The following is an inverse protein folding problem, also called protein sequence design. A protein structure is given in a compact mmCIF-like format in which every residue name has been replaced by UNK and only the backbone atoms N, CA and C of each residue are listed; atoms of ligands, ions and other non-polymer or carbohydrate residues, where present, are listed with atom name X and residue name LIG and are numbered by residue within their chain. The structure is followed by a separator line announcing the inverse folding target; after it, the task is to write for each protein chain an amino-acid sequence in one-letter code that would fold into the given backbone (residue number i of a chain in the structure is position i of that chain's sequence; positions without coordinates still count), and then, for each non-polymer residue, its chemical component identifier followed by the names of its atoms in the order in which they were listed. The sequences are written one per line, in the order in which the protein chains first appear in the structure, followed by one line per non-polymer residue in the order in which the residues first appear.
data_IF_922057643756
#
_entry.id   IF_922057643756
#
_cell.length_a   1.000
_cell.length_b   1.000
_cell.length_c   1.000
_cell.angle_alpha   90.00
_cell.angle_beta   90.00
_cell.angle_gamma   90.00
#
_symmetry.space_group_name_H-M   'P 1'
#
loop_
_entity.id
_entity.type
_entity.pdbx_description
1 polymer ?
#
# COMPACT_ATOMS: atom_id res chain seq x y z
N UNK A 1 -0.03 12.51 21.57
CA UNK A 1 -0.21 11.90 20.32
C UNK A 1 -1.23 11.85 20.16
N UNK A 2 -1.57 12.28 18.74
CA UNK A 2 -3.07 12.47 18.15
C UNK A 2 -3.22 11.06 17.60
N UNK A 3 -4.38 10.62 17.64
CA UNK A 3 -4.97 9.89 17.20
C UNK A 3 -5.42 9.92 16.68
N UNK A 4 -5.24 9.62 14.61
CA UNK A 4 -5.30 9.82 13.63
C UNK A 4 -6.38 8.54 13.28
N UNK A 5 -7.46 8.88 12.66
CA UNK A 5 -8.50 8.04 12.70
C UNK A 5 -7.80 7.14 12.03
N UNK A 6 -8.80 5.68 12.23
CA UNK A 6 -8.36 4.36 11.71
C UNK A 6 -9.16 4.40 10.20
N UNK A 7 -8.91 3.58 8.95
CA UNK A 7 -9.58 3.55 7.94
C UNK A 7 -11.02 2.51 8.21
N UNK A 8 -11.90 3.39 8.03
CA UNK A 8 -13.14 2.58 8.33
C UNK A 8 -13.42 0.72 7.60
N UNK A 9 -14.14 -0.11 7.96
CA UNK A 9 -14.83 -0.85 6.92
C UNK A 9 -14.95 -0.69 5.71
N UNK A 10 -15.35 0.04 4.80
CA UNK A 10 -16.02 0.34 3.92
C UNK A 10 -14.82 0.88 3.01
N UNK A 11 -14.03 1.72 3.47
CA UNK A 11 -12.90 2.37 2.91
C UNK A 11 -11.90 1.35 2.76
N UNK A 12 -11.58 0.64 3.89
CA UNK A 12 -10.89 -0.83 3.81
C UNK A 12 -11.43 -2.50 2.14
N UNK A 13 -12.91 -2.39 2.64
CA UNK A 13 -13.33 -2.92 1.55
C UNK A 13 -13.26 -2.33 0.19
N UNK A 14 -12.90 -0.94 -0.68
CA UNK A 14 -12.63 -0.55 -1.28
C UNK A 14 -11.40 -0.65 -1.70
N UNK A 15 -10.44 -0.57 -0.69
CA UNK A 15 -8.94 -0.48 -0.86
C UNK A 15 -8.33 -1.68 -1.03
N UNK A 16 -9.01 -2.68 -0.75
CA UNK A 16 -8.50 -4.13 -0.93
C UNK A 16 -8.08 -4.38 -2.41
N UNK A 17 -9.79 -3.84 -3.18
CA UNK A 17 -9.59 -4.46 -4.51
C UNK A 17 -8.92 -3.46 -5.50
N UNK A 18 -8.22 -2.55 -5.21
CA UNK A 18 -6.98 -1.47 -5.89
C UNK A 18 -5.86 -1.93 -6.07
N UNK A 19 -5.13 -1.62 -7.25
CA UNK A 19 -3.89 -1.78 -6.79
C UNK A 19 -3.08 -1.33 -5.91
N UNK A 20 -1.97 -1.77 -5.77
CA UNK A 20 -1.19 -1.30 -4.87
C UNK A 20 0.53 -1.39 -5.00
N UNK A 21 1.37 -0.57 -4.48
CA UNK A 21 2.32 -0.35 -4.74
C UNK A 21 3.24 0.01 -3.64
N UNK A 22 4.65 0.12 -3.23
CA UNK A 22 4.75 0.70 -2.11
C UNK A 22 5.85 1.84 -3.26
N UNK A 23 5.72 3.02 -2.31
CA UNK A 23 6.70 4.23 -2.33
C UNK A 23 7.49 4.78 -1.53
N UNK A 24 9.05 4.53 -2.21
CA UNK A 24 9.61 4.30 -0.71
C UNK A 24 10.05 6.08 -0.42
N UNK A 25 10.29 6.08 1.01
CA UNK A 25 10.31 7.80 1.57
C UNK A 25 12.06 7.49 2.16
N UNK A 26 12.27 9.13 2.53
CA UNK A 26 13.71 9.02 2.82
C UNK A 26 13.54 9.93 4.12
N UNK A 27 13.58 9.92 5.49
CA UNK A 27 13.71 8.21 5.81
C UNK A 27 13.10 7.26 5.83
N UNK A 28 13.26 6.17 5.73
CA UNK A 28 12.48 4.78 5.67
C UNK A 28 11.22 4.81 5.66
N UNK A 29 10.67 5.36 7.53
CA UNK A 29 9.36 5.65 8.17
C UNK A 29 8.43 6.49 7.62
N UNK A 30 8.84 7.45 6.35
CA UNK A 30 8.12 8.21 5.63
C UNK A 30 7.21 7.69 4.52
N UNK A 31 7.81 6.02 3.78
CA UNK A 31 7.04 5.73 2.56
C UNK A 31 5.81 5.29 2.92
N UNK A 32 5.20 5.45 2.01
CA UNK A 32 3.91 5.01 1.59
C UNK A 32 3.47 3.90 0.98
N UNK A 33 1.84 3.98 0.63
CA UNK A 33 1.48 2.56 0.19
C UNK A 33 0.48 3.33 -1.02
N UNK A 34 0.75 3.47 -1.65
CA UNK A 34 -0.45 4.06 -2.77
C UNK A 34 -1.19 2.79 -3.72
N UNK A 35 -2.66 3.16 -3.84
CA UNK A 35 -3.67 2.60 -3.99
C UNK A 35 -4.32 3.34 -5.23
N UNK A 36 -4.65 2.08 -6.29
CA UNK A 36 -5.67 2.95 -7.39
C UNK A 36 -6.19 2.24 -8.18
N UNK A 37 -7.25 2.43 -8.73
CA UNK A 37 -8.25 1.83 -9.34
C UNK A 37 -7.65 1.46 -10.42
N UNK A 38 -7.58 -0.01 -11.04
CA UNK A 38 -7.40 -1.12 -12.04
C UNK A 38 -8.04 -0.22 -13.07
N UNK A 39 -9.75 -0.43 -13.77
CA UNK A 39 -10.66 0.05 -14.24
C UNK A 39 -10.76 1.88 -14.41
N UNK A 40 -10.61 2.07 -13.54
CA UNK A 40 -10.95 3.91 -13.47
C UNK A 40 -9.72 4.60 -13.10
N UNK A 41 -8.61 4.99 -13.86
CA UNK A 41 -6.78 5.30 -13.68
C UNK A 41 -7.20 6.49 -13.27
N UNK A 42 -8.37 7.67 -13.64
CA UNK A 42 -8.04 9.01 -13.13
C UNK A 42 -8.84 8.82 -11.90
N UNK A 43 -9.50 7.95 -11.49
CA UNK A 43 -10.05 8.51 -10.00
C UNK A 43 -9.79 7.71 -8.87
N UNK A 44 -9.56 8.80 -7.78
CA UNK A 44 -8.32 7.95 -6.87
C UNK A 44 -9.94 7.36 -6.05
N UNK A 45 -9.26 5.65 -4.99
CA UNK A 45 -9.63 5.65 -3.79
C UNK A 45 -10.10 6.25 -3.03
N UNK A 46 -11.30 5.69 -2.22
CA UNK A 46 -11.78 6.80 -0.94
C UNK A 46 -10.21 7.26 -0.07
N UNK A 47 -10.12 8.52 -0.31
CA UNK A 47 -9.02 8.97 0.48
C UNK A 47 -8.57 8.25 1.74
N UNK A 48 -9.49 8.19 2.83
CA UNK A 48 -9.19 7.25 3.31
C UNK A 48 -8.20 8.04 5.11
N UNK A 49 -7.21 7.59 5.49
CA UNK A 49 -6.65 8.40 6.17
C UNK A 49 -5.01 8.53 5.04
N UNK A 50 -5.26 8.55 4.00
CA UNK A 50 -4.32 9.12 2.69
C UNK A 50 -4.79 10.29 2.10
N UNK A 51 -3.68 11.13 0.91
CA UNK A 51 -3.90 11.80 -0.06
C UNK A 51 -4.09 11.21 -1.39
N UNK A 52 -4.90 11.45 -2.11
CA UNK A 52 -4.82 11.53 -4.04
C UNK A 52 -3.89 12.40 -4.72
N UNK A 53 -2.82 11.84 -4.95
CA UNK A 53 -1.98 12.29 -5.71
C UNK A 53 -1.96 11.59 -6.99
N UNK A 54 -0.99 12.32 -8.19
CA UNK A 54 -0.51 11.63 -9.50
C UNK A 54 0.45 11.10 -9.16
N UNK A 55 0.13 9.63 -9.75
CA UNK A 55 1.32 8.68 -9.49
C UNK A 55 1.57 8.18 -11.37
N UNK A 56 2.95 8.22 -11.64
CA UNK A 56 3.30 7.56 -13.29
C UNK A 56 3.67 5.79 -12.60
N UNK A 57 2.57 4.90 -13.55
CA UNK A 57 3.05 3.74 -13.26
C UNK A 57 3.46 2.95 -14.85
N UNK A 58 4.29 1.82 -14.08
CA UNK A 58 4.52 0.77 -15.29
C UNK A 58 3.10 -0.42 -15.70
N UNK A 59 2.32 -0.53 -16.40
CA UNK A 59 1.42 -1.12 -16.49
C UNK A 59 1.40 -1.84 -17.83
N UNK A 60 0.94 -3.49 -17.84
CA UNK A 60 1.13 -3.88 -19.19
C UNK A 60 0.14 -3.56 -19.97
N UNK A 61 0.39 -3.68 -21.63
CA UNK A 61 -0.07 -3.27 -22.78
C UNK A 61 -0.08 -4.33 -24.10
N UNK A 62 -0.67 -4.88 -23.51
CA UNK A 62 -0.69 -6.17 -24.94
C UNK A 62 0.55 -7.40 -24.61
N UNK A 63 1.83 -7.45 -25.57
CA UNK A 63 2.98 -8.06 -25.08
C UNK A 63 4.09 -7.42 -24.82
N UNK A 64 3.87 -5.98 -24.29
CA UNK A 64 4.94 -5.21 -23.66
C UNK A 64 4.05 -4.50 -22.04
N UNK A 65 4.86 -3.19 -21.87
CA UNK A 65 4.14 -2.11 -21.21
C UNK A 65 4.30 -0.51 -21.67
N UNK A 66 3.59 -0.42 -20.81
CA UNK A 66 3.32 1.13 -21.28
C UNK A 66 3.36 2.13 -19.63
N UNK A 67 3.82 3.38 -20.17
CA UNK A 67 3.39 4.41 -18.97
C UNK A 67 2.56 4.91 -18.55
N UNK A 68 1.42 4.88 -17.99
CA UNK A 68 0.47 5.96 -17.27
C UNK A 68 0.59 6.54 -15.74
N UNK A 69 -0.13 7.88 -16.04
CA UNK A 69 -0.36 8.65 -14.93
C UNK A 69 -1.60 7.86 -14.36
N UNK A 70 -2.05 7.78 -13.55
CA UNK A 70 -3.27 7.01 -12.59
C UNK A 70 -3.34 8.50 -11.59
N UNK A 71 -4.60 8.36 -10.70
CA UNK A 71 -4.54 8.76 -9.62
C UNK A 71 -4.66 8.19 -8.77
N UNK A 72 -3.92 8.41 -7.66
CA UNK A 72 -3.27 7.33 -6.33
C UNK A 72 -4.00 7.77 -4.92
N UNK A 73 -4.62 6.96 -4.04
CA UNK A 73 -4.71 7.47 -2.81
C UNK A 73 -3.24 6.87 -1.66
N UNK A 74 -2.23 7.82 -1.90
CA UNK A 74 -1.68 7.26 -0.62
C UNK A 74 -1.38 7.54 0.70
N UNK A 75 -1.42 6.43 1.25
CA UNK A 75 -1.38 6.47 2.67
C UNK A 75 -0.41 5.75 3.37
N UNK A 76 0.41 6.79 4.58
CA UNK A 76 1.23 5.95 5.16
C UNK A 76 1.27 4.65 5.79
N UNK A 77 2.69 3.68 5.79
CA UNK A 77 2.83 2.29 6.05
C UNK A 77 2.30 2.19 7.15
N UNK A 78 2.43 3.00 8.17
CA UNK A 78 1.25 2.89 9.92
C UNK A 78 -0.16 2.79 9.39
N UNK A 79 -0.61 3.62 8.70
CA UNK A 79 -1.88 3.69 8.18
C UNK A 79 -2.76 2.62 7.20
N UNK A 80 -1.38 2.06 6.65
CA UNK A 80 -1.70 0.77 5.18
C UNK A 80 -1.71 -0.21 5.87
N UNK A 81 -0.77 -0.84 6.95
CA UNK A 81 -0.55 -1.49 7.56
C UNK A 81 -2.01 -2.56 7.69
N UNK A 82 -3.34 -2.28 8.21
CA UNK A 82 -4.33 -2.59 8.96
C UNK A 82 -5.52 -2.53 7.57
N UNK A 83 -5.20 -2.25 6.48
CA UNK A 83 -5.91 -2.48 4.83
C UNK A 83 -5.16 -3.56 4.73
N UNK A 84 -3.68 -3.50 4.39
CA UNK A 84 -3.07 -4.38 3.92
C UNK A 84 -2.95 -6.06 4.16
N UNK A 85 -3.16 -5.70 5.76
CA UNK A 85 -3.56 -7.46 6.73
C UNK A 85 -4.68 -7.69 6.35
N UNK A 86 -5.75 -7.15 5.96
CA UNK A 86 -7.02 -7.67 5.91
C UNK A 86 -7.10 -8.09 4.46
N UNK A 87 -6.39 -7.40 3.12
CA UNK A 87 -6.64 -7.86 1.81
C UNK A 87 -5.69 -9.23 1.23
N UNK A 88 -4.75 -9.54 2.60
CA UNK A 88 -4.06 -11.12 2.47
C UNK A 88 -5.43 -11.69 2.84
N UNK A 89 -6.01 -11.30 4.16
CA UNK A 89 -7.27 -12.24 4.93
C UNK A 89 -7.95 -12.78 3.70
N UNK A 90 -8.83 -11.53 3.03
CA UNK A 90 -9.74 -11.79 2.08
C UNK A 90 -9.21 -12.83 0.94
N UNK A 91 -8.15 -12.49 0.32
CA UNK A 91 -7.11 -13.11 -0.67
C UNK A 91 -7.26 -14.97 -0.18
N UNK A 92 -6.62 -14.76 0.99
CA UNK A 92 -6.48 -16.20 1.37
C UNK A 92 -7.96 -17.13 1.57
N UNK A 93 -9.38 -16.26 1.85
CA UNK A 93 -10.60 -16.85 2.46
C UNK A 93 -10.97 -16.88 0.55
N UNK A 94 -10.29 -16.83 -0.68
CA UNK A 94 -11.02 -16.53 -1.75
C UNK A 94 -11.76 -16.12 -2.06
N UNK A 95 -12.26 -14.53 -1.20
CA UNK A 95 -13.38 -13.77 -1.49
C UNK A 95 -12.96 -13.10 -3.36
N UNK A 96 -13.90 -13.22 -3.21
CA UNK A 96 -13.13 -13.29 -5.67
C UNK A 96 -13.05 -11.74 -5.93
N UNK A 97 -12.46 -10.73 -4.78
CA UNK A 97 -12.45 -9.27 -5.35
C UNK A 97 -11.39 -8.62 -5.02
N UNK A 98 -10.54 -9.10 -4.42
CA UNK A 98 -9.47 -8.97 -3.88
C UNK A 98 -8.28 -8.52 -4.73
N UNK A 99 -7.10 -7.77 -4.98
CA UNK A 99 -6.93 -7.43 -5.54
C UNK A 99 -5.67 -8.13 -5.24
N UNK A 100 -4.88 -8.45 -6.38
CA UNK A 100 -3.35 -9.32 -5.95
C UNK A 100 -2.43 -8.58 -5.32
N UNK A 101 -2.25 -7.28 -6.27
CA UNK A 101 -1.56 -6.63 -5.56
C UNK A 101 -1.49 -6.21 -4.15
N UNK A 102 -2.60 -5.52 -4.01
CA UNK A 102 -2.81 -5.58 -2.48
C UNK A 102 -2.48 -6.57 -1.60
N UNK A 103 -2.74 -8.07 -1.87
CA UNK A 103 -2.61 -8.95 -0.82
C UNK A 103 -1.03 -9.34 -0.82
N UNK A 104 -0.22 -9.01 -2.29
CA UNK A 104 0.92 -9.35 -1.99
C UNK A 104 1.81 -8.54 -0.41
N UNK A 105 1.37 -6.97 -0.95
CA UNK A 105 1.86 -5.80 -0.34
C UNK A 105 0.76 -6.68 1.62
N UNK A 106 0.05 -7.11 1.88
CA UNK A 106 -0.70 -7.48 2.54
C UNK A 106 0.38 -8.76 3.44
N UNK A 107 0.68 -9.54 2.19
CA UNK A 107 1.57 -10.75 2.99
C UNK A 107 3.08 -10.13 3.39
N UNK A 108 3.59 -9.41 2.72
CA UNK A 108 5.26 -8.52 2.96
C UNK A 108 4.83 -8.09 4.30
N UNK A 109 3.64 -7.05 4.41
CA UNK A 109 3.89 -6.76 5.67
C UNK A 109 3.10 -7.48 6.76
N UNK A 110 2.70 -8.88 7.20
CA UNK A 110 2.88 -9.56 7.81
C UNK A 110 4.27 -10.40 8.04
N UNK A 111 4.93 -10.51 7.13
CA UNK A 111 6.15 -11.32 7.46
C UNK A 111 7.13 -10.10 7.89
N UNK A 112 6.98 -8.57 7.51
CA UNK A 112 7.96 -7.57 7.97
C UNK A 112 7.85 -7.50 9.75
N UNK A 113 6.11 -7.47 9.98
CA UNK A 113 6.09 -7.55 11.59
C UNK A 113 6.08 -8.99 12.21
N UNK A 114 6.26 -10.16 11.51
CA UNK A 114 7.00 -11.41 12.43
C UNK A 114 8.60 -11.06 12.49
N UNK A 115 9.37 -10.43 11.38
CA UNK A 115 10.37 -10.40 11.54
C UNK A 115 11.00 -9.54 13.03
N UNK A 116 10.42 -8.52 12.96
CA UNK A 116 10.03 -7.10 13.99
C UNK A 116 9.95 -8.38 15.27
N UNK A 117 8.77 -8.91 15.47
CA UNK A 117 8.41 -9.33 16.64
C UNK A 117 9.35 -10.13 16.97
N UNK A 118 10.71 -10.85 16.37
CA UNK A 118 11.21 -11.95 16.54
C UNK A 118 12.91 -11.23 16.59
N UNK A 119 13.10 -9.72 16.96
CA UNK A 119 13.93 -8.81 16.76
C UNK A 119 15.03 -9.33 15.74
N UNK A 120 14.63 -9.19 14.56
CA UNK A 120 15.68 -9.54 13.32
C UNK A 120 15.42 -7.98 12.66
N UNK A 121 14.95 -6.57 12.91
CA UNK A 121 15.46 -5.92 12.23
C UNK A 121 16.69 -5.72 12.79
N UNK A 122 17.62 -5.33 11.09
CA UNK A 122 19.22 -4.55 11.58
C UNK A 122 19.01 -3.05 11.76
N UNK A 123 19.74 -1.98 12.55
CA UNK A 123 19.76 -1.17 12.39
C UNK A 123 20.73 -0.81 11.24
N UNK A 124 19.88 0.31 10.93
CA UNK A 124 21.21 0.86 9.79
C UNK A 124 20.61 2.84 9.34
N UNK A 125 21.55 3.15 8.49
CA UNK A 125 21.17 4.51 7.91
C UNK A 125 20.82 4.37 6.91
N UNK A 126 20.31 5.29 6.02
CA UNK A 126 19.54 6.18 5.20
C UNK A 126 20.79 6.69 4.41
N UNK A 127 20.71 6.72 3.02
CA UNK A 127 21.98 7.76 2.13
C UNK A 127 21.93 8.86 3.07
N UNK A 128 20.85 9.54 3.29
CA UNK A 128 20.89 10.97 4.21
C UNK A 128 21.17 10.71 5.59
N UNK A 129 21.97 9.98 6.23
CA UNK A 129 22.61 9.83 7.31
C UNK A 129 20.75 9.79 8.52
N UNK A 130 20.19 9.40 8.00
CA UNK A 130 18.92 9.23 8.92
C UNK A 130 18.93 7.76 9.51
N UNK A 131 18.34 7.19 10.71
CA UNK A 131 17.82 6.26 11.64
C UNK A 131 16.92 5.36 10.65
N UNK A 132 17.19 4.40 10.33
CA UNK A 132 16.32 3.59 8.97
C UNK A 132 14.97 3.26 9.80
#
# INVERSE_FOLDING_TARGET
MTTLPAATPSEISGLIRCHAVFLPGDPSRTGRIAFWHPGSPEEAPPAGPGSAEDLTVVVPEGPGVTVRTVRATLIPVDRAVPVLTRARAAHAADRGDTEAAAAFWGTASVLALQLAARGRLLPGLTSSDHDA
#
